data_IF_368781603061
#
_entry.id   IF_368781603061
#
_cell.length_a   1.000
_cell.length_b   1.000
_cell.length_c   1.000
_cell.angle_alpha   90.00
_cell.angle_beta   90.00
_cell.angle_gamma   90.00
#
_symmetry.space_group_name_H-M   'P 1'
#
loop_
_entity.id
_entity.type
_entity.pdbx_description
1 polymer ?
#
# COMPACT_ATOMS: atom_id res chain seq x y z
N UNK A 1 12.74 22.35 -13.42
CA UNK A 1 13.31 20.90 -13.79
C UNK A 1 12.00 20.55 -13.51
N UNK A 2 11.48 19.73 -14.89
CA UNK A 2 10.64 18.95 -15.01
C UNK A 2 10.94 17.50 -14.12
N UNK A 3 9.83 17.18 -13.28
CA UNK A 3 9.52 16.09 -12.93
C UNK A 3 9.38 14.40 -13.72
N UNK A 4 9.95 13.73 -13.86
CA UNK A 4 9.76 12.96 -14.90
C UNK A 4 8.20 12.16 -14.43
N UNK A 5 8.44 11.54 -16.32
CA UNK A 5 7.49 11.06 -16.45
C UNK A 5 6.65 10.10 -15.40
N UNK A 6 7.63 9.03 -14.27
CA UNK A 6 7.21 8.56 -13.43
C UNK A 6 6.20 9.02 -12.55
N UNK A 7 5.84 10.60 -11.98
CA UNK A 7 5.25 10.99 -11.26
C UNK A 7 4.02 11.40 -11.74
N UNK A 8 3.60 11.31 -12.97
CA UNK A 8 2.45 11.64 -13.83
C UNK A 8 1.35 10.71 -13.64
N UNK A 9 2.26 9.45 -13.41
CA UNK A 9 0.83 8.09 -13.22
C UNK A 9 0.38 7.90 -11.96
N UNK A 10 1.07 8.01 -10.75
CA UNK A 10 -0.19 8.09 -9.56
C UNK A 10 -1.33 8.79 -9.53
N UNK A 11 -2.26 7.92 -9.00
CA UNK A 11 -3.75 8.63 -8.94
C UNK A 11 -3.60 9.57 -8.10
N UNK A 12 -4.14 10.68 -8.42
CA UNK A 12 -3.99 11.80 -7.87
C UNK A 12 -4.63 12.27 -6.23
N UNK A 13 -5.63 10.99 -5.66
CA UNK A 13 -6.39 10.70 -4.44
C UNK A 13 -5.10 10.31 -3.73
N UNK A 14 -3.77 9.83 -3.96
CA UNK A 14 -2.82 8.81 -3.06
C UNK A 14 -1.77 10.18 -3.03
N UNK A 15 -1.64 11.03 -4.19
CA UNK A 15 -0.76 12.62 -3.50
C UNK A 15 -1.25 13.18 -2.96
N UNK A 16 -2.40 13.42 -2.21
CA UNK A 16 -2.72 14.41 -1.40
C UNK A 16 -2.53 14.15 0.36
N UNK A 17 -2.35 12.31 0.56
CA UNK A 17 -1.88 11.92 1.72
C UNK A 17 -0.75 12.24 2.32
N UNK A 18 -0.44 13.31 3.50
CA UNK A 18 0.90 14.00 3.70
C UNK A 18 0.62 13.58 5.64
N UNK A 19 1.70 13.23 6.18
CA UNK A 19 1.41 13.74 7.60
C UNK A 19 1.63 14.60 7.82
N UNK A 20 1.28 15.72 7.82
CA UNK A 20 0.79 17.21 8.19
C UNK A 20 -0.70 16.92 8.05
N UNK A 21 -1.76 16.12 7.20
CA UNK A 21 -2.79 16.02 7.75
C UNK A 21 -3.57 14.38 8.68
N UNK A 22 -2.24 14.03 9.32
CA UNK A 22 -2.82 12.82 9.96
C UNK A 22 -3.71 13.53 11.05
N UNK A 23 -4.82 12.85 11.69
CA UNK A 23 -5.77 12.99 12.16
C UNK A 23 -5.15 12.82 14.22
N UNK A 24 -4.15 11.82 13.70
CA UNK A 24 -3.21 11.50 15.15
C UNK A 24 -3.86 10.40 15.95
N UNK A 25 -5.16 9.41 15.43
CA UNK A 25 -5.73 8.61 16.03
C UNK A 25 -5.22 7.37 16.26
N UNK A 26 -3.83 6.92 15.60
CA UNK A 26 -2.81 5.84 15.74
C UNK A 26 -1.52 6.31 15.98
N UNK A 27 -0.92 7.16 17.20
CA UNK A 27 -0.10 8.13 17.14
C UNK A 27 1.45 7.31 17.29
N UNK A 28 1.39 6.56 17.85
CA UNK A 28 2.52 5.53 17.98
C UNK A 28 3.07 4.66 16.65
N UNK A 29 1.45 4.31 15.82
CA UNK A 29 1.52 4.12 14.56
C UNK A 29 2.19 4.92 13.39
N UNK A 30 1.79 6.54 13.53
CA UNK A 30 2.22 7.81 12.62
C UNK A 30 3.75 8.12 12.89
N UNK A 31 4.02 7.78 14.18
CA UNK A 31 5.44 7.84 14.68
C UNK A 31 6.21 7.15 14.11
N UNK A 32 6.38 5.73 13.66
CA UNK A 32 6.87 4.70 13.10
C UNK A 32 7.07 4.71 11.85
N UNK A 33 5.69 5.01 11.52
CA UNK A 33 5.89 5.62 9.43
C UNK A 33 6.99 6.79 9.82
N UNK A 34 7.13 8.43 10.33
CA UNK A 34 7.86 8.76 10.46
C UNK A 34 9.41 8.46 10.34
N UNK A 35 9.61 7.74 11.77
CA UNK A 35 10.93 7.29 12.02
C UNK A 35 11.48 6.58 10.45
N UNK A 36 10.44 5.72 10.29
CA UNK A 36 10.83 4.82 9.15
C UNK A 36 11.03 5.75 7.62
N UNK A 37 10.64 6.81 7.40
CA UNK A 37 10.89 7.46 6.60
C UNK A 37 12.49 8.23 7.05
N UNK A 38 12.59 8.72 8.42
CA UNK A 38 14.15 9.15 8.88
C UNK A 38 15.47 8.24 8.33
N UNK A 39 15.03 7.22 8.49
CA UNK A 39 15.74 5.77 8.66
C UNK A 39 15.64 5.19 7.19
N UNK A 40 15.29 5.63 6.08
CA UNK A 40 15.04 5.47 5.06
C UNK A 40 16.14 4.39 4.32
N UNK A 41 17.41 5.23 4.51
CA UNK A 41 18.90 4.61 3.56
C UNK A 41 18.90 2.72 4.66
N UNK A 42 19.44 2.84 5.78
CA UNK A 42 18.99 1.72 6.68
C UNK A 42 17.99 0.57 5.89
N UNK A 43 16.56 1.33 5.69
CA UNK A 43 15.94 0.21 6.26
C UNK A 43 15.09 -0.75 4.29
N UNK A 44 16.24 0.66 3.32
CA UNK A 44 16.39 0.43 2.10
C UNK A 44 17.49 -0.48 2.00
N UNK A 45 18.50 -0.71 2.73
CA UNK A 45 19.77 -1.32 2.31
C UNK A 45 19.40 -2.84 3.17
N UNK A 46 18.62 -2.90 4.14
CA UNK A 46 18.36 -3.97 4.73
C UNK A 46 17.09 -4.87 4.28
N UNK A 47 16.44 -4.02 3.23
CA UNK A 47 15.42 -4.62 2.46
C UNK A 47 13.88 -4.77 3.24
N UNK A 48 13.86 -3.77 4.65
CA UNK A 48 13.06 -3.53 5.35
C UNK A 48 11.37 -3.00 4.56
N UNK A 49 10.61 -3.61 4.88
CA UNK A 49 9.22 -3.41 4.67
C UNK A 49 8.34 -3.03 5.24
N UNK A 50 7.13 -2.91 5.76
CA UNK A 50 5.96 -2.27 6.63
C UNK A 50 4.74 -3.39 5.82
N UNK A 51 3.99 -4.09 6.49
CA UNK A 51 2.59 -4.59 6.59
C UNK A 51 1.54 -4.00 7.67
N UNK A 52 0.90 -2.81 6.64
CA UNK A 52 -0.31 -2.32 7.69
C UNK A 52 -1.69 -3.29 7.41
N UNK A 53 -2.05 -3.67 8.69
CA UNK A 53 -3.13 -4.36 8.82
C UNK A 53 -4.17 -4.17 10.06
N UNK A 54 -4.88 -4.80 10.00
CA UNK A 54 -6.79 -4.23 10.78
C UNK A 54 -7.69 -4.13 9.80
N UNK A 55 -9.27 -3.02 10.40
CA UNK A 55 -10.31 -3.10 10.10
C UNK A 55 -10.25 -2.47 8.80
N UNK A 56 -11.65 -2.12 8.08
CA UNK A 56 -11.56 -1.54 6.89
C UNK A 56 -12.13 0.39 7.43
N UNK A 57 -11.06 1.22 6.50
CA UNK A 57 -10.92 2.69 6.70
C UNK A 57 -10.43 3.20 8.22
N UNK A 58 -9.63 2.03 8.73
CA UNK A 58 -8.81 2.43 10.11
C UNK A 58 -7.38 3.87 9.50
N UNK A 59 -7.30 3.70 8.68
CA UNK A 59 -6.19 4.61 8.13
C UNK A 59 -4.88 4.35 7.48
N UNK A 60 -4.89 2.96 6.99
CA UNK A 60 -4.01 1.87 6.55
C UNK A 60 -2.92 2.62 4.98
N UNK A 61 -4.10 2.61 4.53
CA UNK A 61 -3.72 3.19 2.91
C UNK A 61 -3.49 4.52 3.43
N UNK A 62 -4.01 5.44 4.33
CA UNK A 62 -3.38 6.89 4.27
C UNK A 62 -1.73 6.78 4.76
N UNK A 63 -1.78 6.00 5.89
CA UNK A 63 -0.15 6.18 6.36
C UNK A 63 0.51 5.82 5.51
N UNK A 64 0.38 4.67 4.24
CA UNK A 64 1.09 3.76 3.76
C UNK A 64 1.22 5.17 2.15
N UNK A 65 0.52 6.20 2.91
CA UNK A 65 0.98 7.02 0.87
C UNK A 65 1.48 8.10 2.00
N UNK A 66 1.70 8.36 2.88
CA UNK A 66 2.23 9.67 3.90
C UNK A 66 3.85 9.12 3.60
N UNK A 67 3.96 7.69 3.77
CA UNK A 67 5.81 7.36 4.00
C UNK A 67 5.94 7.25 2.51
N UNK A 68 5.07 6.71 1.49
CA UNK A 68 5.86 7.16 -0.01
C UNK A 68 5.83 8.63 -0.32
N UNK A 69 4.76 9.71 -0.07
CA UNK A 69 4.80 11.19 -0.49
C UNK A 69 6.37 11.76 0.12
N UNK A 70 6.62 11.15 1.46
CA UNK A 70 7.67 11.81 2.25
C UNK A 70 9.04 11.58 1.58
N UNK A 71 8.70 10.06 1.29
CA UNK A 71 9.95 9.32 0.68
C UNK A 71 10.31 10.16 -0.86
N UNK A 72 8.88 10.53 -1.50
CA UNK A 72 9.40 11.41 -2.98
C UNK A 72 9.51 12.89 -2.61
N UNK A 73 8.92 13.39 -1.61
CA UNK A 73 9.92 15.02 -0.97
C UNK A 73 11.44 14.53 -0.80
N UNK A 74 11.84 13.59 -0.66
CA UNK A 74 13.02 13.14 -0.36
C UNK A 74 13.96 12.78 -1.90
N UNK A 75 13.32 12.92 -2.99
CA UNK A 75 13.90 12.87 -4.44
C UNK A 75 14.08 11.21 -3.99
N UNK A 76 13.63 10.58 -3.52
CA UNK A 76 13.00 8.51 -3.75
C UNK A 76 12.39 8.32 -4.66
N UNK A 77 12.16 7.49 -5.49
CA UNK A 77 11.72 6.84 -6.56
C UNK A 77 10.55 6.06 -5.46
N UNK A 78 9.62 6.44 -5.23
CA UNK A 78 8.50 5.77 -4.61
C UNK A 78 7.38 5.78 -5.31
N UNK A 79 6.30 4.41 -5.24
CA UNK A 79 5.22 4.95 -6.04
C UNK A 79 4.19 4.04 -5.41
N UNK A 80 2.51 3.93 -5.34
CA UNK A 80 1.88 3.37 -4.74
C UNK A 80 0.84 3.42 -5.81
N UNK A 81 -0.02 1.60 -5.96
CA UNK A 81 -0.82 0.90 -6.47
C UNK A 81 -1.31 0.46 -5.85
N UNK A 82 -2.26 -0.59 -6.18
CA UNK A 82 -3.02 -1.90 -5.79
C UNK A 82 -2.90 -2.65 -6.86
N UNK A 83 -3.55 -4.23 -6.32
CA UNK A 83 -3.79 -5.40 -6.89
C UNK A 83 -4.75 -5.30 -8.72
N UNK A 84 -5.64 -4.83 -8.10
CA UNK A 84 -6.40 -4.35 -9.62
C UNK A 84 -5.99 -3.62 -10.46
N UNK A 85 -5.36 -2.46 -10.28
CA UNK A 85 -4.43 -1.85 -11.08
C UNK A 85 -3.64 -2.78 -12.24
N UNK A 86 -2.73 -3.23 -11.09
CA UNK A 86 -1.63 -3.98 -11.63
C UNK A 86 -2.24 -5.60 -12.69
N UNK A 87 -3.66 -6.17 -12.30
CA UNK A 87 -4.00 -7.01 -12.52
C UNK A 87 -5.04 -6.15 -14.08
N UNK A 88 -5.22 -5.56 -14.32
CA UNK A 88 -5.83 -4.43 -15.10
C UNK A 88 -4.83 -4.23 -16.46
N UNK A 89 -3.78 -3.89 -15.86
CA UNK A 89 -2.25 -4.11 -16.42
C UNK A 89 -1.77 -5.42 -16.78
N UNK A 90 -1.84 -6.06 -16.81
CA UNK A 90 -1.69 -7.82 -16.66
C UNK A 90 -2.53 -8.29 -17.56
N UNK A 91 -3.41 -8.01 -17.93
CA UNK A 91 -4.64 -8.44 -18.29
C UNK A 91 -4.75 -7.69 -19.85
N UNK A 92 -3.76 -6.32 -20.23
CA UNK A 92 -4.47 -5.53 -21.70
C UNK A 92 -3.69 -6.74 -22.58
N UNK A 93 -4.42 -6.80 -23.68
CA UNK A 93 -3.99 -7.43 -24.70
C UNK A 93 -2.71 -6.24 -25.59
N UNK A 94 -1.53 -7.29 -25.87
CA UNK A 94 0.11 -6.55 -26.32
C UNK A 94 0.42 -6.19 -25.35
N UNK A 95 0.15 -5.81 -24.07
CA UNK A 95 1.21 -4.91 -23.25
C UNK A 95 2.48 -6.26 -22.94
N UNK A 96 3.55 -5.50 -22.82
CA UNK A 96 4.67 -6.13 -21.93
C UNK A 96 4.79 -6.16 -21.14
N UNK A 97 3.98 -7.62 -20.45
CA UNK A 97 4.20 -8.10 -19.00
C UNK A 97 5.74 -7.93 -18.16
N UNK A 98 6.58 -8.01 -18.84
CA UNK A 98 7.41 -8.73 -17.84
C UNK A 98 8.34 -7.13 -17.86
N UNK A 99 8.28 -6.00 -19.08
CA UNK A 99 8.23 -4.84 -18.78
C UNK A 99 7.52 -4.11 -17.86
N UNK A 100 6.65 -4.50 -17.41
CA UNK A 100 5.50 -3.83 -16.35
C UNK A 100 5.94 -4.28 -15.23
N UNK A 101 6.61 -5.14 -15.13
CA UNK A 101 6.80 -5.94 -13.79
C UNK A 101 8.30 -5.22 -13.38
N UNK A 102 9.46 -5.02 -14.50
CA UNK A 102 10.87 -4.72 -14.12
C UNK A 102 10.52 -2.96 -13.81
N UNK A 103 9.11 -2.25 -14.70
CA UNK A 103 8.80 -0.96 -14.53
C UNK A 103 8.41 -0.73 -12.74
N UNK A 104 7.48 -1.47 -12.08
CA UNK A 104 7.30 -1.73 -10.94
C UNK A 104 8.99 -1.72 -9.71
N UNK A 105 9.85 -2.67 -10.34
CA UNK A 105 10.75 -3.30 -9.57
C UNK A 105 11.43 -1.77 -9.42
N UNK A 106 11.95 -0.69 -10.70
CA UNK A 106 12.30 -0.05 -10.63
C UNK A 106 12.29 1.21 -9.07
N UNK A 107 11.44 1.26 -9.05
CA UNK A 107 11.03 2.21 -7.60
C UNK A 107 11.72 1.38 -6.41
N UNK A 108 12.22 2.38 -5.90
CA UNK A 108 12.86 1.88 -4.40
C UNK A 108 12.28 1.69 -3.46
N UNK A 109 11.36 2.47 -3.27
CA UNK A 109 10.02 2.27 -2.49
C UNK A 109 8.66 1.76 -3.14
N UNK A 110 8.05 0.44 -3.09
CA UNK A 110 6.56 0.09 -3.46
C UNK A 110 5.67 0.21 -2.61
N UNK A 111 4.66 0.84 -2.80
CA UNK A 111 3.32 0.08 -2.19
C UNK A 111 2.26 -0.21 -2.59
N UNK A 112 1.76 -1.42 -2.02
CA UNK A 112 0.74 -2.20 -2.90
C UNK A 112 -0.53 -1.92 -1.90
N UNK A 113 -1.72 -0.99 -1.83
CA UNK A 113 -2.84 -1.20 -0.99
C UNK A 113 -3.71 -2.17 -1.42
N UNK A 114 -4.33 -2.86 -0.17
CA UNK A 114 -5.30 -3.38 -0.13
C UNK A 114 -5.28 -4.78 -0.66
N UNK A 115 -4.31 -5.69 -0.44
CA UNK A 115 -4.11 -7.17 -0.41
C UNK A 115 -5.21 -7.64 0.16
N UNK A 116 -5.89 -8.66 -0.68
CA UNK A 116 -6.66 -9.33 0.05
C UNK A 116 -7.91 -9.56 -0.82
N UNK A 117 -8.25 -8.15 -1.30
CA UNK A 117 -9.52 -7.88 -2.02
C UNK A 117 -9.57 -8.26 -3.51
N UNK A 118 -8.73 -8.99 -4.08
CA UNK A 118 -8.88 -9.36 -5.95
C UNK A 118 -9.67 -10.72 -5.64
N UNK A 119 -9.94 -10.65 -6.72
CA UNK A 119 -10.62 -12.47 -6.96
C UNK A 119 -9.88 -13.49 -6.93
N UNK A 120 -10.46 -14.65 -6.00
CA UNK A 120 -10.03 -15.92 -6.26
C UNK A 120 -10.23 -16.75 -6.92
N UNK A 121 -9.57 -16.00 -7.89
CA UNK A 121 -9.11 -17.30 -9.31
C UNK A 121 -7.78 -17.81 -9.76
N UNK A 122 -7.17 -18.90 -10.06
CA UNK A 122 -5.99 -19.29 -10.44
C UNK A 122 -4.66 -18.75 -11.14
N UNK A 123 -5.77 -17.57 -11.80
CA UNK A 123 -5.26 -16.71 -12.40
C UNK A 123 -4.56 -15.60 -11.90
N UNK A 124 -5.34 -14.96 -11.58
CA UNK A 124 -5.42 -13.66 -10.08
C UNK A 124 -4.18 -14.17 -9.28
N UNK A 125 -4.03 -14.80 -8.80
CA UNK A 125 -3.43 -15.94 -7.76
C UNK A 125 -1.86 -15.90 -8.18
N UNK A 126 -1.73 -16.40 -8.98
CA UNK A 126 -0.49 -16.63 -10.46
C UNK A 126 -0.22 -15.19 -10.10
N UNK A 127 -0.89 -14.35 -10.81
CA UNK A 127 -0.24 -12.74 -11.23
C UNK A 127 0.60 -12.09 -9.97
N UNK A 128 -0.33 -12.19 -8.70
CA UNK A 128 -0.31 -11.75 -7.48
C UNK A 128 0.75 -12.49 -6.89
N UNK A 129 1.53 -13.92 -7.22
CA UNK A 129 2.47 -14.37 -6.71
C UNK A 129 3.62 -13.96 -7.44
N UNK A 130 3.61 -13.66 -9.07
CA UNK A 130 4.15 -13.21 -9.87
C UNK A 130 5.05 -11.96 -9.35
N UNK A 131 4.24 -11.15 -9.09
CA UNK A 131 4.36 -9.36 -8.61
C UNK A 131 4.97 -9.36 -7.14
N UNK A 132 4.58 -10.22 -6.41
CA UNK A 132 5.42 -10.65 -5.06
C UNK A 132 6.94 -11.04 -4.95
N UNK A 133 6.81 -12.16 -5.95
CA UNK A 133 8.06 -12.98 -5.75
C UNK A 133 9.23 -11.84 -6.81
N UNK A 134 8.42 -11.19 -7.96
CA UNK A 134 9.68 -10.12 -8.35
C UNK A 134 10.14 -9.25 -7.76
N UNK A 135 9.42 -8.54 -6.91
CA UNK A 135 9.55 -7.76 -5.57
C UNK A 135 10.84 -8.17 -4.59
N UNK A 136 10.26 -9.70 -3.82
CA UNK A 136 11.28 -9.87 -3.40
C UNK A 136 12.51 -9.91 -3.80
N UNK A 137 12.58 -10.44 -5.02
CA UNK A 137 14.09 -10.91 -5.69
C UNK A 137 14.41 -9.32 -6.35
N UNK A 138 14.37 -8.47 -6.54
CA UNK A 138 14.68 -7.27 -6.59
C UNK A 138 15.55 -6.26 -5.32
N UNK A 139 15.30 -7.32 -4.21
CA UNK A 139 15.84 -6.75 -2.88
C UNK A 139 15.48 -5.43 -2.26
N UNK A 140 14.49 -4.78 -2.79
CA UNK A 140 13.40 -3.61 -2.50
C UNK A 140 12.95 -3.41 -1.83
N UNK A 141 12.42 -2.44 -0.47
CA UNK A 141 11.46 -2.54 0.35
C UNK A 141 10.14 -2.37 -0.29
N UNK A 142 8.94 -3.36 -0.15
CA UNK A 142 7.53 -3.33 -0.31
C UNK A 142 6.65 -2.52 1.26
N UNK A 143 5.93 -2.03 0.97
CA UNK A 143 4.88 -1.59 1.86
C UNK A 143 3.46 -2.43 1.19
N UNK A 144 2.56 -3.05 2.52
CA UNK A 144 1.60 -3.82 2.09
C UNK A 144 0.52 -3.05 3.04
N UNK A 145 -0.70 -3.05 2.60
CA UNK A 145 -1.73 -2.83 3.00
C UNK A 145 -2.53 -4.01 3.16
N UNK A 146 -3.32 -4.30 4.23
CA UNK A 146 -4.33 -5.36 4.26
C UNK A 146 -5.27 -5.34 5.28
N UNK A 147 -6.74 -6.18 4.70
CA UNK A 147 -7.88 -6.01 5.52
C UNK A 147 -7.48 -7.68 6.52
N UNK A 148 -7.02 -8.21 6.15
CA UNK A 148 -6.69 -9.61 6.40
C UNK A 148 -6.44 -9.31 7.53
N UNK A 149 -6.53 -10.32 8.56
CA UNK A 149 -5.43 -10.35 10.18
C UNK A 149 -4.28 -11.11 9.92
N UNK A 150 -3.57 -11.19 11.27
CA UNK A 150 -2.26 -11.58 10.94
C UNK A 150 -2.52 -13.42 10.63
N UNK A 151 -3.59 -13.42 11.55
CA UNK A 151 -4.11 -14.82 11.51
C UNK A 151 -4.38 -15.88 10.33
N UNK A 152 -5.25 -14.83 9.30
CA UNK A 152 -5.35 -15.26 7.97
C UNK A 152 -4.48 -15.40 6.91
N UNK A 153 -3.16 -14.35 7.09
CA UNK A 153 -2.10 -14.03 6.88
C UNK A 153 -1.09 -15.82 6.80
N UNK A 154 -0.79 -16.14 8.19
CA UNK A 154 -0.43 -17.23 8.19
C UNK A 154 -1.10 -18.57 8.06
N UNK A 155 -2.53 -18.50 8.03
CA UNK A 155 -3.41 -19.93 7.80
C UNK A 155 -4.02 -19.78 6.87
N UNK A 156 -3.35 -19.23 5.74
CA UNK A 156 -4.68 -18.89 4.44
C UNK A 156 -5.31 -20.47 4.09
N UNK A 157 -6.30 -20.39 3.14
CA UNK A 157 -6.93 -21.70 2.98
C UNK A 157 -6.54 -22.23 1.34
N UNK A 158 -5.35 -21.63 0.93
CA UNK A 158 -5.22 -22.22 0.19
C UNK A 158 -3.41 -21.90 -0.14
N UNK A 159 -2.63 -22.85 -1.29
CA UNK A 159 -1.59 -23.05 -1.27
C UNK A 159 -0.47 -21.91 -1.82
N UNK A 160 -1.53 -21.34 -2.76
CA UNK A 160 -1.40 -20.50 -3.82
C UNK A 160 -1.33 -18.83 -3.09
N UNK A 161 -2.02 -19.05 -2.14
CA UNK A 161 -1.81 -17.55 -0.92
C UNK A 161 -0.81 -17.94 -0.23
N UNK A 162 -1.01 -19.20 0.50
CA UNK A 162 0.39 -19.41 1.25
C UNK A 162 1.75 -19.41 0.55
N UNK A 163 1.64 -18.73 -0.44
CA UNK A 163 2.98 -18.62 -1.19
C UNK A 163 3.38 -17.34 -0.95
N UNK A 164 2.42 -16.40 -1.61
CA UNK A 164 2.35 -14.98 -1.20
C UNK A 164 2.81 -14.24 -0.03
N UNK A 165 1.56 -14.65 0.52
CA UNK A 165 1.43 -14.27 2.19
C UNK A 165 3.04 -14.31 3.01
N UNK A 166 3.62 -15.61 2.70
CA UNK A 166 4.77 -15.71 3.20
C UNK A 166 5.87 -14.94 2.74
N UNK A 167 5.77 -14.50 1.46
CA UNK A 167 7.29 -13.51 1.09
C UNK A 167 6.19 -12.41 1.41
N UNK A 168 5.23 -12.10 1.47
CA UNK A 168 4.87 -10.24 2.51
C UNK A 168 5.25 -10.72 3.63
N UNK A 169 5.31 -11.54 4.04
CA UNK A 169 5.34 -10.92 5.88
C UNK A 169 7.23 -11.25 5.93
N UNK A 170 8.07 -12.68 5.04
CA UNK A 170 9.09 -11.79 4.91
C UNK A 170 9.99 -10.41 4.54
N UNK A 171 9.22 -9.93 3.48
CA UNK A 171 9.89 -8.77 3.17
C UNK A 171 9.30 -7.42 4.26
N UNK A 172 8.05 -7.68 4.98
CA UNK A 172 7.69 -6.43 5.49
C UNK A 172 7.70 -7.53 7.00
N UNK A 173 8.74 -7.38 7.82
CA UNK A 173 9.05 -7.57 9.39
C UNK A 173 8.55 -6.55 10.33
N UNK A 174 8.45 -5.67 9.79
CA UNK A 174 7.35 -4.55 10.48
C UNK A 174 5.93 -4.54 10.20
N UNK A 175 4.85 -4.65 11.27
CA UNK A 175 4.12 -5.46 11.55
C UNK A 175 2.95 -4.14 12.19
N UNK A 176 2.00 -3.54 11.62
CA UNK A 176 1.48 -2.01 12.07
C UNK A 176 0.11 -2.72 11.78
N UNK A 177 -0.76 -2.86 13.33
CA UNK A 177 -2.26 -2.95 13.07
C UNK A 177 -2.64 -1.23 13.66
N UNK A 178 -3.58 -0.94 12.90
CA UNK A 178 -4.63 0.10 12.92
C UNK A 178 -5.93 -0.49 13.15
N UNK A 179 -6.27 0.19 14.64
CA UNK A 179 -7.10 -0.10 15.45
C UNK A 179 -8.01 0.90 15.10
N UNK A 180 -9.50 0.93 15.41
CA UNK A 180 -10.50 1.99 15.59
C UNK A 180 -11.64 1.78 14.66
N UNK A 181 -12.33 2.82 14.70
CA UNK A 181 -13.60 2.78 14.02
C UNK A 181 -12.95 3.85 12.72
N UNK A 182 -14.01 3.58 11.75
CA UNK A 182 -14.06 3.77 9.94
C UNK A 182 -13.85 5.24 9.51
N UNK A 183 -12.80 5.91 9.68
CA UNK A 183 -12.56 7.26 9.20
C UNK A 183 -14.01 7.55 7.79
N UNK A 184 -14.26 6.50 7.49
CA UNK A 184 -14.90 6.68 6.16
C UNK A 184 -16.58 6.77 6.78
N UNK A 185 -17.14 5.95 7.78
CA UNK A 185 -18.24 6.64 8.67
C UNK A 185 -18.63 7.29 9.05
N UNK A 186 -17.19 8.27 10.02
CA UNK A 186 -16.84 9.66 10.71
C UNK A 186 -17.57 10.25 9.46
N UNK A 187 -16.53 10.62 8.77
CA UNK A 187 -16.98 11.49 7.60
C UNK A 187 -18.12 11.42 7.10
N UNK A 188 -18.55 10.51 6.44
CA UNK A 188 -20.09 10.26 6.05
C UNK A 188 -20.74 11.00 7.10
N UNK A 189 -21.31 10.59 8.54
CA UNK A 189 -21.99 11.33 8.97
C UNK A 189 -21.76 12.98 9.61
N UNK A 190 -20.14 13.10 9.51
CA UNK A 190 -20.36 14.71 9.40
C UNK A 190 -21.11 15.49 8.04
N UNK A 191 -20.62 14.83 6.92
CA UNK A 191 -21.36 15.06 5.48
C UNK A 191 -22.58 15.15 5.81
N UNK A 192 -22.72 14.23 6.36
CA UNK A 192 -24.39 13.88 6.26
C UNK A 192 -24.97 15.12 7.12
N UNK A 193 -24.61 15.50 8.58
CA UNK A 193 -25.03 16.33 9.38
C UNK A 193 -24.94 17.84 8.56
N UNK A 194 -24.05 18.04 7.79
CA UNK A 194 -23.50 19.62 7.14
C UNK A 194 -24.73 19.61 6.29
N UNK A 195 -25.21 18.67 5.30
CA UNK A 195 -25.98 18.45 4.21
C UNK A 195 -27.02 18.94 4.71
N UNK A 196 -27.93 18.40 6.16
CA UNK A 196 -29.05 18.20 6.49
C UNK A 196 -28.95 20.41 7.33
N UNK A 197 -27.68 20.83 7.63
CA UNK A 197 -27.99 22.08 8.34
C UNK A 197 -27.71 23.13 6.70
N UNK A 198 -27.41 22.66 5.37
CA UNK A 198 -27.99 23.36 4.39
C UNK A 198 -28.95 23.29 4.02
N UNK A 199 -29.74 22.21 3.77
CA UNK A 199 -30.83 22.27 3.22
C UNK A 199 -31.88 21.78 4.38
N UNK A 200 -32.15 22.48 5.60
CA UNK A 200 -32.86 22.76 6.21
C UNK A 200 -34.07 21.66 6.61
N UNK A 201 -33.33 20.24 6.75
CA UNK A 201 -33.85 18.90 7.17
C UNK A 201 -34.01 18.67 8.65
#
# INVERSE_FOLDING_TARGET
RGLGDGYKRQDPSYLVNTFAQDDNRNPAVSDVCRKYVDHWEEMKADNIGILFYGGVGTGKSFLACCIANALIDRCVKASVTNFPRIMNRLQGFGEDKQGFLDKLNRYDCLVIDDLGVERDTSYSVEQIYNVVDARSRSGKPLIVTTNLSLDDLRNPSSMGYARIYDRVLEMCPIKLKLAGDSRRTVNAAARRDRAKEILGM
#
